data_IF_181506820479
#
_entry.id   IF_181506820479
#
_cell.length_a   1.000
_cell.length_b   1.000
_cell.length_c   1.000
_cell.angle_alpha   90.00
_cell.angle_beta   90.00
_cell.angle_gamma   90.00
#
_symmetry.space_group_name_H-M   'P 1'
#
loop_
_entity.id
_entity.type
_entity.pdbx_description
1 polymer ?
#
# COMPACT_ATOMS: atom_id res chain seq x y z
N UNK A 1 -29.22 -7.60 -5.94
CA UNK A 1 -28.03 -7.04 -7.05
C UNK A 1 -27.00 -6.49 -5.73
N UNK A 2 -25.78 -7.08 -5.68
CA UNK A 2 -24.79 -6.84 -5.28
C UNK A 2 -24.07 -5.24 -5.74
N UNK A 3 -23.93 -4.39 -5.46
CA UNK A 3 -23.26 -3.47 -5.80
C UNK A 3 -21.79 -3.81 -6.50
N UNK A 4 -21.50 -3.09 -7.11
CA UNK A 4 -20.18 -3.34 -7.82
C UNK A 4 -19.34 -2.68 -6.63
N UNK A 5 -18.86 -3.17 -5.87
CA UNK A 5 -17.67 -2.42 -5.12
C UNK A 5 -16.63 -1.84 -6.11
N UNK A 6 -16.47 -1.04 -6.23
CA UNK A 6 -14.65 -0.22 -7.07
C UNK A 6 -14.38 0.58 -5.85
N UNK A 7 -13.03 -0.22 -6.22
CA UNK A 7 -11.68 0.57 -5.22
C UNK A 7 -10.97 0.95 -6.22
N UNK A 8 -10.74 2.41 -5.72
CA UNK A 8 -9.14 2.82 -6.61
C UNK A 8 -7.88 2.71 -6.01
N UNK A 9 -7.03 2.48 -6.97
CA UNK A 9 -5.84 2.93 -5.84
C UNK A 9 -4.61 3.73 -6.83
N UNK A 10 -4.88 5.09 -6.09
CA UNK A 10 -3.92 6.00 -6.74
C UNK A 10 -2.29 5.73 -6.65
N UNK A 11 -1.24 5.59 -8.02
CA UNK A 11 -0.19 6.04 -7.42
C UNK A 11 0.50 6.90 -7.95
N UNK A 12 0.98 7.95 -6.98
CA UNK A 12 1.42 9.06 -7.38
C UNK A 12 2.56 8.83 -7.08
N UNK A 13 3.72 9.17 -8.26
CA UNK A 13 5.17 9.39 -8.12
C UNK A 13 5.48 10.69 -8.39
N UNK A 14 5.87 11.47 -7.08
CA UNK A 14 6.44 12.86 -7.40
C UNK A 14 8.49 13.23 -6.94
N UNK A 15 8.60 14.00 -7.50
CA UNK A 15 10.07 14.52 -7.90
C UNK A 15 11.32 13.07 -7.56
N UNK A 16 10.62 11.93 -7.58
CA UNK A 16 11.92 10.86 -7.60
C UNK A 16 13.15 11.33 -8.43
N UNK A 17 12.51 11.59 -9.47
CA UNK A 17 13.56 11.88 -11.22
C UNK A 17 14.03 10.24 -12.10
N UNK A 18 13.43 9.11 -11.00
CA UNK A 18 13.79 7.97 -11.43
C UNK A 18 12.95 6.85 -10.93
N UNK A 19 12.56 5.48 -11.27
CA UNK A 19 11.92 4.43 -10.89
C UNK A 19 10.46 4.57 -11.62
N UNK A 20 10.00 3.30 -11.45
CA UNK A 20 8.64 2.85 -11.75
C UNK A 20 7.79 2.21 -10.55
N UNK A 21 6.68 2.96 -10.37
CA UNK A 21 5.77 2.26 -9.32
C UNK A 21 5.01 0.83 -9.75
N UNK A 22 5.09 0.11 -8.99
CA UNK A 22 4.73 -1.21 -9.29
C UNK A 22 3.85 -1.71 -8.12
N UNK A 23 2.32 -2.05 -8.69
CA UNK A 23 1.22 -2.51 -8.11
C UNK A 23 1.02 -3.89 -8.41
N UNK A 24 1.04 -5.20 -7.16
CA UNK A 24 1.20 -6.44 -7.55
C UNK A 24 0.26 -7.07 -6.74
N UNK A 25 -0.16 -8.31 -7.22
CA UNK A 25 -0.70 -9.16 -6.43
C UNK A 25 -0.44 -10.82 -6.66
N UNK A 26 -0.49 -11.22 -5.90
CA UNK A 26 0.47 -12.51 -6.07
C UNK A 26 1.28 -12.74 -7.55
N UNK A 27 1.14 -13.30 -8.28
CA UNK A 27 2.02 -13.73 -9.27
C UNK A 27 1.56 -12.12 -10.84
N UNK A 28 0.71 -11.46 -10.42
CA UNK A 28 -0.02 -10.48 -11.23
C UNK A 28 0.67 -9.31 -10.64
N UNK A 29 0.90 -8.20 -11.91
CA UNK A 29 1.44 -6.76 -11.93
C UNK A 29 0.30 -6.05 -12.33
N UNK A 30 -0.56 -5.43 -11.54
CA UNK A 30 -1.97 -4.89 -11.83
C UNK A 30 -1.50 -3.59 -12.28
N UNK A 31 -0.32 -2.72 -12.10
CA UNK A 31 -0.09 -1.27 -12.26
C UNK A 31 1.73 -1.67 -12.64
N UNK A 32 1.98 -0.69 -13.33
CA UNK A 32 3.03 -0.16 -13.76
C UNK A 32 3.35 1.48 -13.50
N UNK A 33 2.68 2.40 -12.82
CA UNK A 33 2.52 3.21 -12.72
C UNK A 33 1.42 4.10 -12.88
N UNK A 34 0.48 3.51 -13.82
CA UNK A 34 -0.81 4.10 -13.53
C UNK A 34 -1.87 3.85 -12.63
N UNK A 35 -2.89 4.60 -12.34
CA UNK A 35 -4.16 4.25 -11.61
C UNK A 35 -4.66 2.78 -11.76
N UNK A 36 -4.84 2.52 -10.72
CA UNK A 36 -5.59 0.89 -10.71
C UNK A 36 -6.85 1.18 -10.25
N UNK A 37 -7.84 0.50 -10.84
CA UNK A 37 -9.32 0.24 -10.53
C UNK A 37 -9.73 -1.09 -10.56
N UNK A 38 -10.14 -1.92 -8.90
CA UNK A 38 -10.69 -3.58 -8.66
C UNK A 38 -11.72 -3.27 -9.12
N UNK A 39 -12.54 -4.27 -9.90
CA UNK A 39 -13.82 -4.47 -9.46
C UNK A 39 -14.08 -5.02 -8.34
N UNK A 40 -13.49 -4.91 -7.18
CA UNK A 40 -14.21 -5.98 -6.31
C UNK A 40 -12.82 -5.56 -4.98
N UNK A 41 -12.83 -6.40 -3.97
CA UNK A 41 -12.05 -6.48 -2.83
C UNK A 41 -10.76 -6.99 -3.71
N UNK A 42 -9.65 -5.79 -3.00
CA UNK A 42 -8.42 -6.22 -3.09
C UNK A 42 -7.13 -7.01 -2.05
N UNK A 43 -7.11 -7.51 -1.93
CA UNK A 43 -6.60 -8.81 -1.00
C UNK A 43 -5.11 -8.66 -1.08
N UNK A 44 -4.26 -8.35 -0.15
CA UNK A 44 -2.73 -9.15 -0.11
C UNK A 44 -2.13 -8.60 -1.42
N UNK A 45 -2.36 -6.83 -1.60
CA UNK A 45 -1.54 -6.20 -3.01
C UNK A 45 -0.60 -5.96 -1.83
N UNK A 46 0.56 -5.29 -2.84
CA UNK A 46 1.62 -5.07 -2.36
C UNK A 46 2.23 -3.59 -3.35
N UNK A 47 2.34 -2.85 -2.97
CA UNK A 47 3.27 -1.89 -3.79
C UNK A 47 4.49 -1.30 -3.54
N UNK A 48 5.53 -1.03 -4.41
CA UNK A 48 7.22 -0.38 -4.29
C UNK A 48 7.34 0.38 -5.29
N UNK A 49 8.18 0.99 -5.42
CA UNK A 49 8.89 1.60 -6.40
C UNK A 49 9.84 0.98 -7.08
N UNK A 50 9.99 0.41 -8.35
CA UNK A 50 11.16 0.12 -8.74
C UNK A 50 12.03 0.86 -9.52
N UNK A 51 12.96 0.70 -8.66
CA UNK A 51 14.07 1.66 -9.13
C UNK A 51 15.35 0.89 -9.56
N UNK A 52 15.85 -0.68 -9.71
CA UNK A 52 16.26 -1.41 -10.86
C UNK A 52 16.70 -2.47 -9.56
N UNK A 53 16.55 -2.37 -8.41
CA UNK A 53 17.12 -3.63 -7.14
C UNK A 53 16.05 -3.99 -6.63
N UNK A 54 14.87 -3.99 -6.89
CA UNK A 54 13.61 -4.83 -6.09
C UNK A 54 13.71 -5.67 -6.71
N UNK A 55 13.43 -6.62 -5.93
CA UNK A 55 12.88 -8.16 -6.14
C UNK A 55 11.38 -7.91 -6.56
N UNK A 56 10.74 -9.05 -6.88
CA UNK A 56 9.49 -9.16 -7.63
C UNK A 56 8.29 -8.64 -6.28
N UNK A 57 8.61 -9.58 -5.36
CA UNK A 57 7.22 -8.64 -4.07
C UNK A 57 8.44 -7.84 -3.14
N UNK A 58 8.83 -6.86 -4.09
CA UNK A 58 9.35 -5.96 -3.17
C UNK A 58 10.80 -5.94 -2.02
N UNK A 59 11.55 -7.36 -2.48
CA UNK A 59 12.96 -7.77 -1.74
C UNK A 59 13.59 -6.39 -1.94
N UNK A 60 14.56 -6.04 -1.07
CA UNK A 60 15.28 -5.01 -0.85
C UNK A 60 14.85 -3.58 -1.06
N UNK A 61 13.40 -3.32 -1.05
CA UNK A 61 13.19 -2.01 -1.20
C UNK A 61 11.68 -1.44 -0.30
N UNK A 62 11.21 -0.52 0.29
CA UNK A 62 10.06 -0.34 0.61
C UNK A 62 9.19 -0.54 0.29
N UNK A 63 8.17 -1.23 1.23
CA UNK A 63 7.20 -2.26 0.83
C UNK A 63 5.55 -1.33 1.18
N UNK A 64 4.55 -1.11 0.29
CA UNK A 64 3.55 -0.98 1.25
C UNK A 64 2.93 -2.24 0.97
N UNK A 65 1.95 -3.07 2.08
CA UNK A 65 1.45 -3.83 2.02
C UNK A 65 -0.55 -3.11 2.04
N UNK A 66 -1.16 -3.93 1.50
CA UNK A 66 -2.66 -3.41 1.35
C UNK A 66 -3.26 -4.77 0.84
N UNK A 67 -4.98 -4.29 2.14
CA UNK A 67 -6.39 -4.87 1.71
C UNK A 67 -7.37 -4.33 1.59
N UNK A 68 -7.82 -4.10 0.53
CA UNK A 68 -9.11 -2.88 0.26
C UNK A 68 -10.41 -4.01 0.53
N UNK A 69 -11.32 -3.68 1.38
CA UNK A 69 -12.48 -4.66 1.61
C UNK A 69 -13.30 -4.02 2.43
N UNK A 70 -14.52 -4.32 2.05
CA UNK A 70 -15.66 -3.28 3.01
C UNK A 70 -15.92 -4.73 4.03
N UNK A 71 -15.62 -4.13 5.53
CA UNK A 71 -16.11 -4.68 6.98
C UNK A 71 -17.69 -5.30 6.98
N UNK A 72 -17.16 -6.97 7.25
CA UNK A 72 -18.68 -7.66 7.61
C UNK A 72 -18.50 -7.90 8.97
N UNK A 73 -17.75 -7.14 10.15
CA UNK A 73 -17.85 -6.90 11.31
C UNK A 73 -16.73 -6.30 12.04
N UNK A 74 -16.38 -5.76 12.92
CA UNK A 74 -16.19 -5.03 13.10
C UNK A 74 -14.37 -5.37 13.14
N UNK A 75 -13.26 -4.52 12.95
CA UNK A 75 -12.47 -4.98 12.61
C UNK A 75 -11.74 -5.75 11.31
N UNK A 76 -12.79 -5.88 10.74
CA UNK A 76 -12.54 -6.92 9.57
C UNK A 76 -12.27 -6.22 8.20
N UNK A 77 -12.73 -4.63 8.18
CA UNK A 77 -12.14 -3.99 7.33
C UNK A 77 -10.93 -3.50 6.73
N UNK A 78 -10.68 -2.47 5.95
CA UNK A 78 -9.61 -2.64 5.37
C UNK A 78 -8.22 -2.38 6.13
N UNK A 79 -7.42 -2.36 5.51
CA UNK A 79 -5.72 -2.73 5.94
C UNK A 79 -4.79 -2.20 5.38
N UNK A 80 -3.47 -1.28 5.83
CA UNK A 80 -2.82 -1.04 4.90
C UNK A 80 -1.67 -0.26 5.97
N UNK A 81 -0.62 -0.81 5.20
CA UNK A 81 1.21 -0.64 6.61
C UNK A 81 2.34 -0.36 5.43
N UNK A 82 3.11 -0.16 6.21
CA UNK A 82 4.83 0.08 5.42
C UNK A 82 5.40 -0.71 6.20
N UNK A 83 6.50 -1.74 5.42
CA UNK A 83 6.78 -2.84 6.01
C UNK A 83 8.65 -2.79 5.36
N UNK A 84 9.32 -2.84 6.41
CA UNK A 84 10.66 -3.15 6.48
C UNK A 84 11.51 -3.90 6.73
N UNK A 85 10.57 -5.14 7.23
CA UNK A 85 11.04 -6.36 7.93
C UNK A 85 11.90 -7.25 6.71
N UNK A 86 12.73 -7.52 6.96
CA UNK A 86 13.81 -8.45 6.00
C UNK A 86 13.02 -9.35 5.47
N UNK A 87 13.06 -9.96 3.91
CA UNK A 87 14.67 -9.40 2.98
C UNK A 87 13.97 -7.61 2.38
N UNK A 88 12.95 -7.00 3.03
CA UNK A 88 12.18 -5.85 3.03
C UNK A 88 13.67 -4.32 3.31
N UNK A 89 13.81 -3.41 3.07
CA UNK A 89 14.43 -2.43 3.50
C UNK A 89 14.54 -1.17 2.88
N UNK A 90 14.37 0.18 3.50
CA UNK A 90 14.41 1.32 2.96
C UNK A 90 14.77 1.76 1.66
N UNK A 91 14.60 2.00 0.57
CA UNK A 91 14.72 2.30 -0.83
C UNK A 91 14.53 3.87 -1.05
N UNK A 92 13.36 3.99 -0.47
CA UNK A 92 12.73 5.50 -0.84
C UNK A 92 11.61 6.20 0.10
N UNK A 93 11.35 7.34 0.13
CA UNK A 93 10.51 7.52 1.12
C UNK A 93 9.04 7.00 0.39
N UNK A 94 8.39 6.80 1.12
CA UNK A 94 7.10 5.83 0.66
C UNK A 94 6.09 6.11 1.64
N UNK A 95 4.73 6.56 1.01
CA UNK A 95 3.60 6.47 2.13
C UNK A 95 2.28 6.50 1.14
N UNK A 96 1.45 5.84 2.33
CA UNK A 96 -0.10 5.96 1.66
C UNK A 96 -1.26 6.83 2.62
N UNK A 97 -2.38 7.23 2.05
CA UNK A 97 -3.30 7.69 2.72
C UNK A 97 -4.85 7.05 1.93
N UNK A 98 -5.78 7.00 2.90
CA UNK A 98 -7.11 6.39 2.33
C UNK A 98 -7.61 7.81 2.16
N UNK A 99 -8.45 7.52 1.31
CA UNK A 99 -9.26 8.54 0.67
C UNK A 99 -10.90 8.11 0.27
N UNK A 100 -11.80 8.90 0.19
CA UNK A 100 -13.42 7.91 0.08
C UNK A 100 -13.74 7.39 1.07
N UNK A 101 -13.09 7.44 2.71
CA UNK A 101 -12.94 6.74 3.74
C UNK A 101 -12.24 6.67 4.36
N UNK A 102 -12.22 7.48 5.87
CA UNK A 102 -11.35 7.63 6.31
C UNK A 102 -9.75 8.49 6.22
N UNK A 103 -10.79 9.72 5.45
CA UNK A 103 -9.67 10.92 4.69
C UNK A 103 -8.70 10.71 5.83
N UNK A 104 -7.63 10.66 5.61
CA UNK A 104 -6.39 11.48 6.47
C UNK A 104 -5.71 10.56 7.59
N UNK A 105 -5.95 9.69 7.58
CA UNK A 105 -5.80 8.31 7.65
C UNK A 105 -4.68 7.63 6.97
N UNK A 106 -3.21 7.00 7.78
CA UNK A 106 -2.19 6.77 6.91
C UNK A 106 -1.06 6.82 7.25
N UNK A 107 -0.13 6.59 6.77
CA UNK A 107 1.62 6.75 7.25
C UNK A 107 2.61 6.96 5.90
N UNK A 108 3.64 7.62 6.39
CA UNK A 108 4.56 8.21 5.86
C UNK A 108 6.10 7.26 6.53
N UNK A 109 7.25 6.79 5.39
CA UNK A 109 8.40 6.86 5.88
C UNK A 109 9.05 7.30 5.19
N UNK A 110 9.59 8.01 5.93
CA UNK A 110 10.87 9.58 5.15
C UNK A 110 12.20 8.60 5.38
N UNK A 111 12.38 7.74 6.03
CA UNK A 111 13.95 7.47 5.91
C UNK A 111 14.00 5.29 7.14
N UNK A 112 15.22 5.11 6.98
CA UNK A 112 15.03 3.69 7.54
C UNK A 112 14.89 3.69 9.07
N UNK A 113 14.98 4.93 9.73
CA UNK A 113 14.20 4.37 11.25
C UNK A 113 13.12 5.02 10.94
N UNK A 114 12.55 5.07 10.29
CA UNK A 114 10.91 5.61 10.29
C UNK A 114 10.29 4.41 11.31
N UNK A 115 9.48 5.22 12.60
CA UNK A 115 8.43 4.82 13.29
C UNK A 115 7.19 3.84 12.96
N UNK A 116 6.61 4.43 11.29
CA UNK A 116 5.58 4.28 11.67
C UNK A 116 5.49 3.06 10.58
N UNK A 117 6.68 2.19 10.17
CA UNK A 117 6.88 0.82 9.36
C UNK A 117 6.75 -0.59 10.53
N UNK A 118 6.32 -1.44 10.13
CA UNK A 118 6.67 -3.21 10.22
C UNK A 118 8.28 -2.71 10.58
N UNK A 119 8.79 -3.45 11.30
CA UNK A 119 10.43 -3.88 11.38
C UNK A 119 10.55 -4.90 11.74
N UNK A 120 9.50 -5.57 12.46
CA UNK A 120 9.75 -7.01 12.73
C UNK A 120 8.15 -7.06 12.93
N UNK A 121 7.46 -8.78 12.85
CA UNK A 121 5.89 -9.42 12.21
C UNK A 121 5.29 -8.51 14.30
N UNK A 122 6.35 -8.72 15.51
CA UNK A 122 5.30 -7.58 16.31
C UNK A 122 4.73 -6.03 16.23
N UNK A 123 5.53 -5.38 15.35
CA UNK A 123 5.20 -4.14 15.06
C UNK A 123 3.47 -4.05 14.57
N UNK A 124 2.61 -4.42 14.97
CA UNK A 124 1.66 -4.70 14.84
C UNK A 124 0.47 -3.09 15.21
N UNK A 125 1.53 -2.01 15.85
CA UNK A 125 0.55 -0.74 15.88
C UNK A 125 1.13 -0.33 14.79
N UNK A 126 1.73 -0.12 14.14
CA UNK A 126 2.12 0.55 12.64
C UNK A 126 0.88 0.37 11.61
N UNK A 127 0.11 -0.37 11.64
CA UNK A 127 -1.06 -0.90 10.71
C UNK A 127 -2.07 -0.07 10.69
N UNK A 128 -2.55 0.65 9.55
CA UNK A 128 -3.51 1.27 9.66
C UNK A 128 -5.19 0.97 8.98
N UNK A 129 -5.75 0.71 9.75
CA UNK A 129 -7.42 -0.06 9.54
C UNK A 129 -8.55 0.98 8.66
N UNK A 130 -9.37 0.86 8.32
CA UNK A 130 -10.25 1.52 7.41
C UNK A 130 -11.37 0.57 7.48
N UNK A 131 -12.66 0.71 8.73
CA UNK A 131 -13.59 0.43 8.56
C UNK A 131 -14.96 0.88 7.79
N UNK A 132 -14.49 1.65 7.10
CA UNK A 132 -15.55 2.44 5.61
C UNK A 132 -15.68 1.43 4.77
N UNK A 133 -16.64 1.23 4.06
CA UNK A 133 -16.69 0.29 2.26
C UNK A 133 -16.11 1.34 1.77
N UNK A 134 -16.01 0.61 0.49
CA UNK A 134 -15.52 1.47 -0.84
C UNK A 134 -14.06 2.10 -0.70
N UNK A 135 -13.68 2.51 0.49
CA UNK A 135 -12.66 2.82 0.90
C UNK A 135 -11.52 2.71 -0.40
N UNK A 136 -10.88 3.77 -1.09
CA UNK A 136 -9.56 4.00 -1.90
C UNK A 136 -8.54 4.58 -0.78
N UNK A 137 -7.28 4.01 -2.13
CA UNK A 137 -6.10 4.03 -1.40
C UNK A 137 -5.33 5.17 -2.42
N UNK A 138 -4.22 6.15 -1.82
CA UNK A 138 -3.64 6.67 -2.32
C UNK A 138 -2.43 6.23 -1.89
N UNK A 139 -1.17 6.32 -3.08
CA UNK A 139 0.13 5.68 -2.25
C UNK A 139 1.13 6.80 -3.03
N UNK A 140 1.43 7.24 -2.13
CA UNK A 140 2.96 8.08 -2.58
C UNK A 140 4.62 7.36 -2.66
N UNK A 141 5.17 7.85 -3.48
CA UNK A 141 6.87 7.99 -3.36
C UNK A 141 7.11 9.33 -3.82
N UNK A 142 8.37 9.99 -2.94
CA UNK A 142 9.16 10.53 -3.17
C UNK A 142 8.50 12.28 -3.02
#
# INVERSE_FOLDING_TARGET
MPLLTYIAVFLFFYRCGRGTPRLIQGPNVLSTGGDYVSNGPLRGAIAYLQTGSCGFNGEGCTLIETTLVNPTSPGSGSSTDISLISPLKFSVTSGFGYYNGCDGAGANCEGPSCSTAFKKPSDTHVQVACQKNDVNLAITFC
#
